data_IF_394444539688
#
_entry.id   IF_394444539688
#
_cell.length_a   1.000
_cell.length_b   1.000
_cell.length_c   1.000
_cell.angle_alpha   90.00
_cell.angle_beta   90.00
_cell.angle_gamma   90.00
#
_symmetry.space_group_name_H-M   'P 1'
#
loop_
_entity.id
_entity.type
_entity.pdbx_description
1 polymer ?
#
# COMPACT_ATOMS: atom_id res chain seq x y z
N UNK A 1 -7.12 -2.16 -9.60
CA UNK A 1 -6.59 -3.98 -9.85
C UNK A 1 -6.38 -4.17 -8.14
N UNK A 2 -6.98 -5.41 -8.34
CA UNK A 2 -6.45 -6.30 -6.66
C UNK A 2 -6.18 -7.01 -7.16
N UNK A 3 -4.78 -7.88 -7.82
CA UNK A 3 -4.36 -9.00 -7.94
C UNK A 3 -3.37 -9.23 -6.95
N UNK A 4 -3.31 -10.30 -6.42
CA UNK A 4 -1.84 -10.80 -5.65
C UNK A 4 -0.61 -10.70 -6.33
N UNK A 5 0.20 -9.97 -5.61
CA UNK A 5 1.66 -9.57 -5.69
C UNK A 5 1.88 -10.44 -7.47
N UNK A 6 2.12 -11.86 -6.62
CA UNK A 6 2.98 -12.88 -7.64
C UNK A 6 2.40 -12.98 -8.95
N UNK A 7 1.10 -12.54 -9.09
CA UNK A 7 0.59 -12.84 -10.39
C UNK A 7 0.22 -11.36 -11.22
N UNK A 8 0.56 -9.91 -10.69
CA UNK A 8 0.98 -8.63 -11.44
C UNK A 8 1.21 -8.77 -12.66
N UNK A 9 2.96 -9.38 -12.32
CA UNK A 9 3.34 -9.24 -13.55
C UNK A 9 2.45 -9.86 -15.11
N UNK A 10 2.07 -11.22 -14.92
CA UNK A 10 1.81 -11.81 -16.25
C UNK A 10 0.49 -11.65 -16.56
N UNK A 11 -0.31 -11.13 -15.58
CA UNK A 11 -2.19 -10.69 -15.54
C UNK A 11 -1.63 -9.25 -16.53
N UNK A 12 -1.20 -8.02 -15.97
CA UNK A 12 -0.64 -6.58 -16.64
C UNK A 12 -0.21 -6.97 -17.79
N UNK A 13 0.71 -7.69 -18.62
CA UNK A 13 1.24 -8.41 -19.81
C UNK A 13 0.19 -8.95 -20.58
N UNK A 14 -0.58 -9.47 -20.11
CA UNK A 14 -1.91 -9.82 -20.89
C UNK A 14 -3.01 -8.88 -20.96
N UNK A 15 -3.27 -8.22 -20.33
CA UNK A 15 -4.01 -6.66 -20.99
C UNK A 15 -2.84 -5.59 -21.18
N UNK A 16 -1.68 -5.77 -21.66
CA UNK A 16 -1.16 -4.32 -21.87
C UNK A 16 -1.60 -3.67 -23.00
N UNK A 17 -1.77 -4.49 -23.73
CA UNK A 17 -2.86 -4.06 -25.45
C UNK A 17 -4.22 -3.18 -25.23
N UNK A 18 -4.57 -3.89 -23.89
CA UNK A 18 -6.02 -3.29 -23.62
C UNK A 18 -5.63 -1.63 -23.49
N UNK A 19 -5.16 -1.53 -22.76
CA UNK A 19 -4.87 -0.02 -21.33
C UNK A 19 -4.63 0.95 -22.91
N UNK A 20 -5.39 1.81 -22.08
CA UNK A 20 -5.25 3.37 -22.89
C UNK A 20 -5.06 4.16 -22.01
N UNK A 21 -3.69 4.99 -22.21
CA UNK A 21 -2.75 5.90 -20.86
C UNK A 21 -3.41 7.16 -20.90
N UNK A 22 -3.91 7.62 -21.98
CA UNK A 22 -4.29 8.88 -22.26
C UNK A 22 -5.96 9.36 -21.40
N UNK A 23 -6.61 7.77 -21.32
CA UNK A 23 -8.38 7.73 -20.88
C UNK A 23 -8.34 6.89 -19.65
N UNK A 24 -7.19 5.97 -19.16
CA UNK A 24 -7.42 5.37 -18.38
C UNK A 24 -6.18 5.86 -16.90
N UNK A 25 -6.75 5.88 -15.76
CA UNK A 25 -5.98 5.67 -14.64
C UNK A 25 -5.77 4.46 -13.90
N UNK A 26 -4.87 3.82 -13.75
CA UNK A 26 -4.53 2.37 -12.66
C UNK A 26 -4.83 2.79 -10.85
N UNK A 27 -5.26 2.39 -10.70
CA UNK A 27 -5.11 2.10 -9.07
C UNK A 27 -5.09 0.53 -8.69
N UNK A 28 -3.31 0.50 -7.99
CA UNK A 28 -3.24 -0.84 -7.36
C UNK A 28 -3.81 -0.44 -6.09
N UNK A 29 -4.64 -1.75 -5.41
CA UNK A 29 -4.91 -1.58 -4.05
C UNK A 29 -4.37 -3.15 -3.58
N UNK A 30 -2.98 -3.85 -4.37
CA UNK A 30 -2.45 -4.63 -4.43
C UNK A 30 -1.67 -4.58 -3.31
N UNK A 31 -1.16 -5.29 -2.10
CA UNK A 31 0.30 -4.95 -1.19
C UNK A 31 1.03 -6.42 -1.16
N UNK A 32 1.79 -6.29 -1.65
CA UNK A 32 3.40 -7.07 -1.31
C UNK A 32 4.81 -6.78 -1.81
N UNK A 33 5.90 -7.35 -2.01
CA UNK A 33 6.94 -7.13 -2.39
C UNK A 33 7.12 -9.03 -3.18
N UNK A 34 7.46 -8.79 -4.61
CA UNK A 34 7.42 -10.21 -5.16
C UNK A 34 9.06 -11.20 -4.87
N UNK A 35 9.12 -11.85 -4.46
CA UNK A 35 10.01 -12.97 -3.40
C UNK A 35 11.33 -12.78 -4.17
N UNK A 36 11.34 -12.61 -5.35
CA UNK A 36 12.25 -13.00 -6.26
C UNK A 36 13.48 -12.03 -6.66
N UNK A 37 13.03 -11.00 -7.03
CA UNK A 37 13.35 -10.01 -7.41
C UNK A 37 13.18 -8.63 -6.49
N UNK A 38 12.43 -8.87 -5.78
CA UNK A 38 12.41 -8.46 -4.24
C UNK A 38 11.35 -6.92 -4.97
N UNK A 39 11.40 -6.63 -5.54
CA UNK A 39 10.24 -5.72 -6.52
C UNK A 39 9.06 -5.44 -6.06
N UNK A 40 8.81 -3.83 -5.58
CA UNK A 40 7.50 -3.51 -5.48
C UNK A 40 6.79 -3.87 -6.41
N UNK A 41 4.92 -3.50 -6.02
CA UNK A 41 4.24 -3.49 -6.60
C UNK A 41 4.19 -2.57 -8.36
N UNK A 42 4.38 -0.94 -7.97
CA UNK A 42 5.54 0.07 -9.12
C UNK A 42 6.01 -0.39 -9.71
N UNK A 43 7.58 -1.03 -9.37
CA UNK A 43 8.44 -1.44 -9.86
C UNK A 43 8.08 -2.58 -10.55
N UNK A 44 7.30 -3.37 -10.59
CA UNK A 44 6.47 -4.84 -11.59
C UNK A 44 6.02 -3.52 -12.19
N UNK A 45 4.82 -3.26 -11.93
CA UNK A 45 4.07 -2.47 -12.99
C UNK A 45 4.95 -1.61 -13.99
N UNK A 46 5.63 -0.92 -13.42
CA UNK A 46 6.72 0.19 -14.62
C UNK A 46 7.19 -1.24 -15.50
N UNK A 47 8.04 -2.15 -15.05
CA UNK A 47 8.90 -3.00 -16.05
C UNK A 47 7.73 -3.71 -16.95
N UNK A 48 6.38 -3.77 -16.83
CA UNK A 48 5.73 -4.62 -17.45
C UNK A 48 4.50 -3.88 -18.24
N UNK A 49 4.46 -2.30 -18.48
CA UNK A 49 3.56 -1.56 -18.93
C UNK A 49 4.45 -0.34 -19.64
N UNK A 50 4.05 -0.13 -20.65
CA UNK A 50 4.27 1.50 -21.18
C UNK A 50 4.98 1.78 -20.68
N UNK A 51 6.10 3.16 -21.17
CA UNK A 51 6.28 4.23 -19.70
C UNK A 51 5.00 5.05 -19.88
N UNK A 52 4.12 6.00 -20.96
CA UNK A 52 3.19 6.34 -21.28
C UNK A 52 2.07 6.36 -20.18
N UNK A 53 2.08 5.12 -19.42
CA UNK A 53 0.84 4.21 -18.96
C UNK A 53 1.92 4.86 -16.90
N UNK A 54 3.11 5.16 -16.44
CA UNK A 54 3.84 5.53 -15.57
C UNK A 54 3.27 6.66 -15.14
N UNK A 55 2.92 7.58 -15.56
CA UNK A 55 2.46 8.68 -14.77
C UNK A 55 0.96 8.39 -14.48
N UNK A 56 0.24 7.45 -15.15
CA UNK A 56 -1.33 7.07 -14.91
C UNK A 56 -1.54 5.83 -13.63
N UNK A 57 0.01 6.00 -13.01
CA UNK A 57 -0.10 4.75 -11.93
C UNK A 57 -0.32 5.67 -10.62
N UNK A 58 -1.37 5.00 -9.76
CA UNK A 58 -1.99 5.07 -8.38
C UNK A 58 -1.78 4.10 -7.32
N UNK A 59 -1.84 3.99 -6.17
CA UNK A 59 -1.72 3.00 -5.65
C UNK A 59 -2.24 3.15 -3.90
N UNK A 60 -3.31 2.34 -3.57
CA UNK A 60 -4.13 2.78 -2.70
C UNK A 60 -3.81 1.83 -1.07
N UNK A 61 -3.37 2.44 0.28
CA UNK A 61 -3.47 1.82 0.97
C UNK A 61 -3.56 2.26 2.43
N UNK A 62 -3.50 1.66 3.30
CA UNK A 62 -4.48 2.19 4.72
C UNK A 62 -4.76 1.03 5.28
N UNK A 63 -5.14 1.39 6.31
CA UNK A 63 -6.54 0.75 7.13
C UNK A 63 -7.53 0.92 6.59
N UNK A 64 -7.97 -0.56 6.41
CA UNK A 64 -9.54 -0.74 5.43
C UNK A 64 -9.46 -1.97 5.14
N UNK A 65 -10.50 -2.86 6.45
CA UNK A 65 -10.90 -3.99 6.45
C UNK A 65 -11.54 -4.13 5.49
N UNK A 66 -11.66 -4.85 4.62
CA UNK A 66 -12.89 -5.12 3.40
C UNK A 66 -14.29 -5.29 4.12
N UNK A 67 -14.24 -5.72 5.54
CA UNK A 67 -15.77 -5.90 5.96
C UNK A 67 -16.26 -4.80 6.13
N UNK A 68 -15.76 -3.75 6.34
CA UNK A 68 -15.81 -2.71 7.44
C UNK A 68 -15.91 -1.73 6.18
N UNK A 69 -15.32 -1.65 5.40
CA UNK A 69 -16.15 -0.59 3.86
C UNK A 69 -17.04 -1.10 3.11
N UNK A 70 -17.34 -2.58 3.14
CA UNK A 70 -18.37 -3.05 3.27
C UNK A 70 -19.57 -2.65 3.68
N UNK A 71 -19.48 -2.41 4.98
CA UNK A 71 -20.18 -2.06 6.19
C UNK A 71 -20.35 -0.62 5.96
N UNK A 72 -19.87 0.08 5.60
CA UNK A 72 -19.82 1.25 5.26
C UNK A 72 -19.19 2.13 6.39
N UNK A 73 -18.52 1.42 7.44
CA UNK A 73 -17.83 2.10 8.77
C UNK A 73 -16.55 3.10 8.26
N UNK A 74 -16.18 4.10 8.58
CA UNK A 74 -15.59 5.54 8.56
C UNK A 74 -14.28 4.69 8.46
N UNK A 75 -13.77 4.99 7.19
CA UNK A 75 -12.32 4.26 6.96
C UNK A 75 -11.97 5.37 6.06
N UNK A 76 -10.14 5.43 6.50
CA UNK A 76 -9.26 6.15 6.02
C UNK A 76 -8.25 5.65 5.45
N UNK A 77 -8.52 6.02 4.17
CA UNK A 77 -6.96 5.68 3.46
C UNK A 77 -6.34 6.88 2.98
N UNK A 78 -4.76 6.31 2.22
CA UNK A 78 -3.98 7.12 1.35
C UNK A 78 -3.85 6.55 0.16
N UNK A 79 -3.88 7.62 -1.09
CA UNK A 79 -3.46 6.93 -2.45
C UNK A 79 -2.69 7.53 -2.69
N UNK A 80 -1.39 7.19 -3.02
CA UNK A 80 -0.23 7.46 -3.90
C UNK A 80 -0.09 7.55 -5.05
N UNK A 81 0.38 8.55 -5.88
CA UNK A 81 0.62 8.69 -7.74
C UNK A 81 2.35 9.29 -7.36
N UNK A 82 2.71 9.20 -8.43
CA UNK A 82 3.56 10.00 -9.04
C UNK A 82 3.45 11.57 -9.22
N UNK A 83 2.18 11.04 -10.49
CA UNK A 83 1.49 12.74 -10.90
C UNK A 83 0.44 13.15 -9.89
N UNK A 84 0.54 14.31 -9.42
CA UNK A 84 -0.32 14.51 -8.51
C UNK A 84 -1.93 15.00 -8.87
N UNK A 85 -2.08 15.48 -10.05
CA UNK A 85 -3.22 15.44 -10.87
C UNK A 85 -3.95 13.94 -10.83
N UNK A 86 -3.19 12.84 -10.76
CA UNK A 86 -3.60 11.51 -10.79
C UNK A 86 -4.32 11.06 -9.46
N UNK A 87 -3.20 11.70 -8.22
CA UNK A 87 -3.67 11.18 -6.97
C UNK A 87 -5.09 12.25 -6.52
N UNK A 88 -5.09 13.58 -7.38
CA UNK A 88 -6.38 14.56 -7.05
C UNK A 88 -7.34 13.84 -7.60
N UNK A 89 -7.71 13.13 -9.30
CA UNK A 89 -8.42 12.51 -9.79
C UNK A 89 -9.32 11.17 -8.82
N UNK A 90 -8.13 10.85 -8.25
CA UNK A 90 -8.60 9.17 -7.69
C UNK A 90 -9.01 9.66 -6.50
N UNK A 91 -8.40 10.47 -5.65
CA UNK A 91 -8.98 10.88 -4.43
C UNK A 91 -10.59 11.75 -4.53
N UNK A 92 -10.84 12.20 -5.66
CA UNK A 92 -12.13 12.85 -6.14
C UNK A 92 -13.01 11.84 -6.30
N UNK A 93 -13.00 10.91 -7.01
CA UNK A 93 -13.73 9.56 -7.11
C UNK A 93 -14.26 8.30 -6.37
N UNK A 94 -13.21 8.45 -5.30
CA UNK A 94 -13.50 7.40 -4.33
C UNK A 94 -13.83 7.90 -2.60
N UNK A 95 -13.04 9.80 -2.41
CA UNK A 95 -14.13 10.14 -1.20
C UNK A 95 -15.09 10.11 -1.40
N UNK A 96 -15.72 9.57 -0.23
CA UNK A 96 -16.96 9.67 0.33
C UNK A 96 -17.31 10.17 1.75
N UNK A 97 -18.38 10.05 2.18
CA UNK A 97 -18.86 10.61 3.92
C UNK A 97 -18.03 9.55 4.62
N UNK A 98 -18.12 8.22 4.29
CA UNK A 98 -17.49 7.27 5.03
C UNK A 98 -16.45 6.64 4.46
N UNK A 99 -16.11 7.40 3.57
CA UNK A 99 -14.34 6.76 3.31
C UNK A 99 -13.64 7.49 2.69
N UNK A 100 -12.62 8.28 3.76
CA UNK A 100 -11.91 9.53 3.55
C UNK A 100 -10.77 8.82 2.94
N UNK A 101 -10.32 9.18 1.31
CA UNK A 101 -8.96 9.58 1.27
C UNK A 101 -7.75 10.59 1.19
N UNK A 102 -6.27 10.47 1.74
CA UNK A 102 -5.44 10.88 1.83
C UNK A 102 -4.28 11.06 0.80
N UNK A 103 -4.15 11.99 -0.06
CA UNK A 103 -3.14 11.78 -0.78
C UNK A 103 -1.64 12.09 -0.70
N UNK A 104 -0.85 11.45 -1.23
CA UNK A 104 0.94 11.40 -1.21
C UNK A 104 1.27 11.17 -2.49
N UNK A 105 2.54 11.88 -2.65
CA UNK A 105 3.47 11.72 -3.77
C UNK A 105 4.43 10.44 -3.77
N UNK A 106 4.43 9.99 -2.49
CA UNK A 106 5.54 8.97 -2.36
C UNK A 106 5.04 7.61 -1.71
N UNK A 107 5.10 7.10 -3.53
CA UNK A 107 4.91 6.12 -4.35
C UNK A 107 5.48 4.64 -2.93
N UNK A 108 6.54 5.24 -2.61
CA UNK A 108 7.83 4.02 -2.34
C UNK A 108 7.40 3.74 -0.81
N UNK A 109 7.25 4.74 0.03
CA UNK A 109 6.53 4.78 1.26
C UNK A 109 5.17 4.17 1.75
N UNK A 110 4.30 4.30 0.49
CA UNK A 110 3.00 3.70 0.72
C UNK A 110 3.41 2.18 0.44
N UNK A 111 3.96 1.78 -0.43
CA UNK A 111 3.84 0.46 -0.99
C UNK A 111 4.56 -0.02 0.12
N UNK A 112 5.69 0.23 0.64
CA UNK A 112 6.60 -0.40 1.69
C UNK A 112 5.91 -0.34 3.29
N UNK A 113 5.12 0.60 3.12
CA UNK A 113 4.49 0.54 4.53
C UNK A 113 3.35 -0.47 4.58
N UNK A 114 2.56 -0.60 3.42
CA UNK A 114 1.47 -1.58 2.75
C UNK A 114 1.80 -3.09 2.97
N UNK A 115 3.15 -2.93 2.57
CA UNK A 115 3.75 -4.79 2.17
C UNK A 115 4.27 -4.98 3.61
N UNK A 116 5.20 -4.63 4.22
CA UNK A 116 5.33 -4.84 5.44
C UNK A 116 4.87 -5.37 6.65
N UNK A 117 3.56 -4.29 6.59
CA UNK A 117 3.08 -4.51 7.84
C UNK A 117 2.06 -5.57 8.05
N UNK A 118 2.36 -6.68 6.99
CA UNK A 118 1.56 -8.26 7.34
C UNK A 118 3.07 -8.67 7.83
N UNK A 119 4.18 -8.63 7.52
CA UNK A 119 5.06 -9.62 8.33
C UNK A 119 5.03 -9.25 9.81
N UNK A 120 5.03 -7.66 10.22
CA UNK A 120 4.40 -7.36 11.44
C UNK A 120 3.80 -8.13 12.34
N UNK A 121 2.47 -8.06 11.90
CA UNK A 121 1.00 -8.60 11.80
C UNK A 121 1.16 -10.47 12.13
N UNK A 122 2.14 -10.73 11.46
CA UNK A 122 2.12 -12.69 11.73
C UNK A 122 3.21 -12.82 13.19
N UNK A 123 4.01 -11.66 12.91
CA UNK A 123 5.08 -11.91 14.45
C UNK A 123 3.72 -11.69 15.60
N UNK A 124 2.84 -10.68 15.61
CA UNK A 124 1.56 -10.24 16.60
C UNK A 124 1.39 -11.32 16.75
N UNK A 125 0.54 -12.17 15.63
CA UNK A 125 -0.41 -13.18 15.87
C UNK A 125 0.82 -14.29 16.43
N UNK A 126 1.91 -15.20 16.34
CA UNK A 126 2.76 -15.78 17.05
C UNK A 126 2.66 -15.38 18.81
N UNK A 127 2.91 -14.10 18.48
CA UNK A 127 3.12 -13.25 20.46
C UNK A 127 1.87 -13.41 21.18
N UNK A 128 0.71 -13.60 20.37
CA UNK A 128 -0.70 -13.72 20.77
C UNK A 128 -0.92 -15.19 21.17
N UNK A 129 -0.52 -16.07 20.20
CA UNK A 129 -0.74 -17.65 20.37
C UNK A 129 0.06 -17.77 21.47
N UNK A 130 1.04 -17.86 21.55
CA UNK A 130 2.13 -18.36 22.85
C UNK A 130 1.91 -17.46 24.04
N UNK A 131 0.92 -16.41 23.98
CA UNK A 131 0.01 -15.76 25.56
C UNK A 131 1.51 -15.02 26.25
N UNK A 132 2.16 -14.06 25.28
CA UNK A 132 2.84 -13.46 25.90
C UNK A 132 2.29 -11.82 26.50
N UNK A 133 1.47 -11.81 25.93
CA UNK A 133 0.26 -10.55 26.19
C UNK A 133 0.51 -9.17 25.57
N UNK A 134 0.00 -8.23 26.45
CA UNK A 134 0.26 -6.74 25.23
C UNK A 134 1.14 -6.11 25.33
N UNK A 135 2.14 -6.25 26.32
CA UNK A 135 3.00 -5.66 26.50
C UNK A 135 4.16 -5.64 25.83
N UNK A 136 4.43 -7.32 25.18
CA UNK A 136 5.44 -7.97 24.52
C UNK A 136 4.93 -7.71 22.64
N UNK A 137 3.54 -7.56 22.59
CA UNK A 137 2.92 -7.59 21.10
C UNK A 137 2.73 -5.38 21.08
N UNK A 138 3.25 -4.30 22.19
CA UNK A 138 3.09 -3.19 21.64
C UNK A 138 4.74 -2.79 21.90
N UNK A 139 5.89 -3.75 22.03
CA UNK A 139 7.19 -3.82 22.22
C UNK A 139 7.66 -4.42 20.42
N UNK A 140 6.90 -5.40 20.42
CA UNK A 140 7.22 -5.76 18.38
C UNK A 140 6.65 -5.11 17.99
N UNK A 141 5.37 -4.12 17.96
CA UNK A 141 4.83 -3.28 16.89
C UNK A 141 5.57 -1.82 16.69
N UNK A 142 6.38 -1.51 17.95
CA UNK A 142 7.13 -0.11 17.61
C UNK A 142 8.27 -0.69 17.06
N UNK A 143 9.00 -1.33 18.23
CA UNK A 143 10.33 -1.95 17.19
C UNK A 143 10.16 -2.59 15.89
N UNK A 144 9.09 -3.25 15.28
CA UNK A 144 9.44 -3.64 14.05
C UNK A 144 8.63 -2.53 12.73
N UNK A 145 7.93 -1.67 13.59
CA UNK A 145 7.76 -0.02 12.83
C UNK A 145 9.14 0.68 12.79
N UNK A 146 10.10 0.73 13.73
CA UNK A 146 11.41 0.93 13.46
C UNK A 146 11.98 0.34 12.35
N UNK A 147 12.08 -0.54 12.39
CA UNK A 147 12.45 -1.17 11.11
C UNK A 147 11.88 -1.23 9.66
N UNK A 148 10.82 -1.37 9.83
CA UNK A 148 9.99 -0.87 8.19
C UNK A 148 10.09 0.56 7.86
N UNK A 149 10.53 1.28 8.92
CA UNK A 149 11.04 2.97 8.72
C UNK A 149 12.37 2.95 7.92
N UNK A 150 12.79 2.41 9.03
CA UNK A 150 14.61 2.75 7.96
C UNK A 150 14.69 1.84 6.73
N UNK A 151 14.33 0.87 6.71
CA UNK A 151 13.87 0.29 5.61
C UNK A 151 13.71 1.22 3.79
N UNK A 152 12.58 1.67 4.69
CA UNK A 152 11.47 2.43 3.42
C UNK A 152 12.24 4.05 3.31
N UNK A 153 13.22 4.25 4.58
CA UNK A 153 13.87 5.27 4.18
C UNK A 153 15.15 5.26 3.10
N UNK A 154 15.56 4.21 3.31
CA UNK A 154 16.70 3.59 2.73
C UNK A 154 16.50 3.57 1.49
N UNK A 155 15.10 3.14 0.98
CA UNK A 155 14.62 3.05 -0.71
C UNK A 155 14.46 4.59 -0.79
N UNK A 156 14.25 5.43 -0.09
CA UNK A 156 13.89 6.68 -0.63
C UNK A 156 12.22 7.19 -0.17
N UNK A 157 12.04 6.70 0.78
CA UNK A 157 10.49 6.58 1.10
C UNK A 157 10.27 8.42 2.02
N UNK A 158 9.55 8.89 2.10
CA UNK A 158 9.56 10.19 2.74
C UNK A 158 8.62 9.76 4.22
N UNK A 159 9.81 10.53 5.43
CA UNK A 159 9.80 10.26 6.42
C UNK A 159 8.32 10.58 7.30
N UNK A 160 7.40 11.42 6.39
CA UNK A 160 6.20 11.90 6.65
C UNK A 160 4.97 11.07 6.25
N UNK A 161 4.92 10.35 4.73
CA UNK A 161 4.20 9.04 4.57
C UNK A 161 4.31 7.81 5.66
N UNK A 162 5.57 7.57 6.32
CA UNK A 162 5.89 6.63 7.05
C UNK A 162 5.12 6.91 8.41
N UNK A 163 5.00 8.11 8.57
CA UNK A 163 4.08 8.21 10.23
C UNK A 163 3.00 8.46 9.49
N UNK A 164 2.47 8.89 8.31
CA UNK A 164 1.03 8.45 8.62
C UNK A 164 0.16 7.48 8.48
N UNK A 165 -0.99 7.36 7.82
CA UNK A 165 -2.14 6.22 7.57
C UNK A 165 -1.48 4.84 6.59
N UNK A 166 -0.57 5.30 6.19
CA UNK A 166 0.16 4.33 5.49
C UNK A 166 1.38 3.24 5.72
N UNK A 167 2.13 4.28 6.90
CA UNK A 167 2.88 3.14 7.73
C UNK A 167 2.23 2.90 9.17
N UNK A 168 2.26 3.77 10.32
CA UNK A 168 1.85 3.36 11.30
C UNK A 168 0.46 3.30 11.47
N UNK A 169 -0.15 4.12 10.52
CA UNK A 169 -1.73 3.63 10.65
C UNK A 169 -2.46 2.45 9.89
N UNK A 170 -1.69 2.06 9.31
CA UNK A 170 -1.72 0.58 8.78
C UNK A 170 -1.34 -0.56 9.66
N UNK A 171 -0.56 -0.03 10.37
CA UNK A 171 0.27 -1.26 11.47
C UNK A 171 -0.58 -1.40 12.59
N UNK A 172 -1.05 -0.30 13.22
CA UNK A 172 -1.54 -0.44 14.48
C UNK A 172 -3.28 -0.64 14.08
N UNK A 173 -4.24 -0.86 12.90
CA UNK A 173 -5.05 -1.65 12.79
C UNK A 173 -4.75 -3.32 12.51
N UNK A 174 -3.66 -3.46 12.13
CA UNK A 174 -2.94 -4.83 11.34
C UNK A 174 -2.84 -5.79 12.47
N UNK A 175 -2.18 -5.04 13.61
CA UNK A 175 -1.33 -5.65 14.60
C UNK A 175 -2.31 -5.61 15.94
#
# INVERSE_FOLDING_TARGET
MVIPTPFVAATMKDLAELLRPGDQVLVSCTKGILNDTLETVNEILERVLPTAFHPRLSYLSGPSFAIEVAKELPTAVTIAAKDENVGIYVQSMLSTAKFRCYRTTDVVGLELGGSLKNVLAIACGISDGVGFGHNARAALITRGNNEIVRLALEKGANPHTMGGLAGVGGLVLTG
#
